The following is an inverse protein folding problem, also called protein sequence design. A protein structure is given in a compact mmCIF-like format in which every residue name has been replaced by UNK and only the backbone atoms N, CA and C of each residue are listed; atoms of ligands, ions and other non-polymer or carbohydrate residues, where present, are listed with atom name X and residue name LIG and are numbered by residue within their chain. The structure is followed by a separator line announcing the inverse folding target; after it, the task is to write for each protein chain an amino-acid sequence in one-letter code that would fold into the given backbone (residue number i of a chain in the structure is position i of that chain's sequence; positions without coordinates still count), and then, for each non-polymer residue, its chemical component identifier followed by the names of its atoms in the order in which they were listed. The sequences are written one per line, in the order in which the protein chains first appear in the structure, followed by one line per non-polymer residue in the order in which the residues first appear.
data_IF_404121064483
#
_entry.id   IF_404121064483
#
_cell.length_a   1.000
_cell.length_b   1.000
_cell.length_c   1.000
_cell.angle_alpha   90.00
_cell.angle_beta   90.00
_cell.angle_gamma   90.00
#
_symmetry.space_group_name_H-M   'P 1'
#
loop_
_entity.id
_entity.type
_entity.pdbx_description
1 polymer ?
#
# COMPACT_ATOMS: atom_id res chain seq x y z
N UNK A 1 24.20 -8.81 -10.97
CA UNK A 1 22.39 -8.86 -11.29
C UNK A 1 22.62 -9.98 -9.96
N UNK A 2 21.14 -9.66 -9.17
CA UNK A 2 20.64 -10.12 -8.32
C UNK A 2 19.49 -10.19 -8.14
N UNK A 3 18.57 -11.80 -7.99
CA UNK A 3 16.63 -11.63 -7.73
C UNK A 3 16.39 -11.89 -6.40
N UNK A 4 15.91 -11.53 -5.59
CA UNK A 4 15.40 -11.86 -4.55
C UNK A 4 14.08 -12.01 -4.63
N UNK A 5 13.18 -13.22 -3.87
CA UNK A 5 11.52 -13.54 -4.31
C UNK A 5 11.19 -14.44 -2.65
N UNK A 6 10.32 -13.27 -2.21
CA UNK A 6 9.54 -13.87 -0.88
C UNK A 6 8.29 -14.08 -0.82
N UNK A 7 7.43 -14.86 -0.38
CA UNK A 7 6.35 -15.53 -0.76
C UNK A 7 5.88 -15.99 1.04
N UNK A 8 5.04 -15.22 1.13
CA UNK A 8 4.28 -15.34 2.59
C UNK A 8 2.87 -15.65 2.23
N UNK A 9 2.48 -16.71 2.91
CA UNK A 9 0.82 -17.25 2.86
C UNK A 9 0.15 -17.34 4.34
N UNK A 10 -0.78 -16.16 4.26
CA UNK A 10 -1.28 -16.11 5.51
C UNK A 10 -2.48 -16.85 6.11
N UNK A 11 -3.06 -17.24 7.22
CA UNK A 11 -4.53 -18.03 7.22
C UNK A 11 -4.79 -17.28 8.61
N UNK A 12 -5.94 -17.19 8.98
CA UNK A 12 -6.33 -16.90 10.46
C UNK A 12 -7.66 -16.86 10.27
N UNK A 13 -8.00 -17.80 11.41
CA UNK A 13 -9.13 -17.97 11.91
C UNK A 13 -9.43 -17.45 13.40
N UNK A 14 -10.28 -16.80 13.98
CA UNK A 14 -10.68 -16.13 15.15
C UNK A 14 -12.52 -16.54 15.40
N UNK A 15 -13.04 -16.92 16.48
CA UNK A 15 -14.01 -16.87 16.99
C UNK A 15 -13.98 -16.18 18.11
N UNK A 16 -15.27 -15.35 18.34
CA UNK A 16 -15.70 -14.55 19.16
C UNK A 16 -17.25 -14.23 19.20
N UNK A 17 -17.62 -13.38 20.49
CA UNK A 17 -19.11 -13.26 20.91
C UNK A 17 -18.84 -11.30 20.60
N UNK A 18 -20.12 -10.89 20.93
CA UNK A 18 -20.24 -9.61 20.60
C UNK A 18 -21.31 -9.55 21.83
N UNK A 19 -21.62 -8.39 22.30
CA UNK A 19 -23.00 -8.12 23.45
C UNK A 19 -23.57 -7.54 22.59
N UNK A 20 -25.02 -7.43 21.36
CA UNK A 20 -25.38 -6.44 20.54
C UNK A 20 -26.62 -6.06 21.28
N UNK A 21 -27.17 -4.96 21.64
CA UNK A 21 -28.94 -4.87 21.91
C UNK A 21 -29.59 -5.66 23.16
N UNK A 22 -28.41 -6.09 23.76
CA UNK A 22 -28.77 -7.03 25.09
C UNK A 22 -28.48 -8.91 24.90
N UNK A 23 -27.79 -8.94 23.86
CA UNK A 23 -27.70 -10.48 23.21
C UNK A 23 -26.65 -10.63 23.03
N UNK A 24 -26.19 -11.84 23.43
CA UNK A 24 -24.50 -12.36 23.12
C UNK A 24 -24.89 -12.60 21.77
N UNK A 25 -23.68 -12.54 20.48
CA UNK A 25 -24.06 -12.89 19.51
C UNK A 25 -22.77 -13.34 18.39
N UNK A 26 -22.47 -14.88 18.67
CA UNK A 26 -21.16 -15.38 17.95
C UNK A 26 -21.03 -14.57 16.50
N UNK A 27 -19.64 -14.22 16.38
CA UNK A 27 -19.33 -14.07 15.07
C UNK A 27 -17.96 -14.80 14.42
N UNK A 28 -18.15 -15.18 13.23
CA UNK A 28 -16.36 -15.93 13.03
C UNK A 28 -15.99 -14.93 12.30
N UNK A 29 -14.37 -14.95 11.96
CA UNK A 29 -13.65 -14.13 11.16
C UNK A 29 -12.46 -15.20 10.18
N UNK A 30 -12.56 -15.09 8.86
CA UNK A 30 -11.28 -15.81 8.27
C UNK A 30 -10.93 -15.06 7.54
N UNK A 31 -9.49 -14.88 7.69
CA UNK A 31 -8.51 -13.98 7.07
C UNK A 31 -7.43 -15.12 6.03
N UNK A 32 -7.24 -14.84 4.57
CA UNK A 32 -6.83 -15.27 4.04
C UNK A 32 -5.52 -14.04 3.03
N UNK A 33 -4.37 -14.71 3.58
CA UNK A 33 -3.64 -13.40 2.63
C UNK A 33 -2.74 -14.19 2.35
N UNK A 34 -1.53 -13.37 0.79
CA UNK A 34 -0.62 -13.75 0.17
C UNK A 34 -0.41 -12.68 0.01
N UNK A 35 0.81 -12.63 0.46
CA UNK A 35 2.15 -11.25 0.20
C UNK A 35 3.31 -12.14 -0.84
N UNK A 36 3.75 -11.30 -1.62
CA UNK A 36 5.17 -11.40 -2.90
C UNK A 36 5.40 -10.53 -2.83
N UNK A 37 6.99 -10.18 -1.94
CA UNK A 37 7.81 -9.10 -2.75
C UNK A 37 9.05 -9.64 -3.63
N UNK A 38 9.65 -9.18 -4.73
CA UNK A 38 9.99 -9.35 -5.43
C UNK A 38 11.61 -8.18 -5.77
N UNK A 39 12.78 -8.15 -5.44
CA UNK A 39 13.61 -7.47 -5.62
C UNK A 39 14.63 -7.86 -6.58
N UNK A 40 15.18 -7.06 -7.27
CA UNK A 40 15.98 -7.41 -8.32
C UNK A 40 16.89 -6.08 -9.11
N UNK A 41 18.49 -6.35 -9.19
CA UNK A 41 19.25 -5.69 -10.22
C UNK A 41 19.76 -5.97 -11.23
N UNK A 42 18.95 -5.68 -12.21
CA UNK A 42 19.01 -6.39 -13.40
C UNK A 42 20.50 -6.32 -13.71
N UNK A 43 20.89 -4.91 -13.79
CA UNK A 43 22.16 -4.33 -14.00
C UNK A 43 22.53 -3.15 -12.46
N UNK A 44 23.81 -3.30 -12.04
CA UNK A 44 24.13 -2.36 -10.81
C UNK A 44 23.75 -0.86 -11.14
N UNK A 45 23.24 -0.08 -11.97
CA UNK A 45 22.51 1.18 -12.36
C UNK A 45 21.07 0.88 -12.20
N UNK A 46 20.19 -0.21 -12.15
CA UNK A 46 18.84 -0.61 -12.24
C UNK A 46 18.72 -1.18 -10.53
N UNK A 47 17.40 -0.51 -9.56
CA UNK A 47 16.66 -1.34 -8.96
C UNK A 47 15.08 -1.34 -9.25
N UNK A 48 14.55 -2.75 -9.12
CA UNK A 48 13.39 -2.94 -9.16
C UNK A 48 12.85 -3.57 -7.51
N UNK A 49 11.84 -3.46 -7.50
CA UNK A 49 11.14 -3.58 -5.97
C UNK A 49 9.79 -3.41 -6.45
N UNK A 50 9.29 -5.10 -5.77
CA UNK A 50 7.78 -5.13 -6.44
C UNK A 50 6.93 -5.64 -5.52
N UNK A 51 6.11 -5.05 -4.99
CA UNK A 51 5.58 -5.69 -3.47
C UNK A 51 3.81 -5.99 -3.88
N UNK A 52 3.47 -6.89 -3.88
CA UNK A 52 1.81 -6.79 -3.83
C UNK A 52 1.58 -8.22 -2.62
N UNK A 53 0.72 -7.09 -1.85
CA UNK A 53 -0.46 -8.00 -0.79
C UNK A 53 -1.83 -8.27 -1.59
N UNK A 54 -2.57 -9.55 -1.12
CA UNK A 54 -3.95 -9.74 -1.48
C UNK A 54 -4.32 -10.58 -0.42
N UNK A 55 -5.83 -9.88 0.47
CA UNK A 55 -6.18 -10.34 1.82
C UNK A 55 -7.15 -10.59 1.34
N UNK A 56 -8.19 -11.37 2.05
CA UNK A 56 -9.65 -11.75 1.73
C UNK A 56 -9.94 -12.63 3.37
N UNK A 57 -10.71 -11.20 3.71
CA UNK A 57 -11.60 -11.17 4.81
C UNK A 57 -13.34 -12.16 4.73
N UNK A 58 -13.33 -12.70 5.39
CA UNK A 58 -14.60 -13.06 5.50
C UNK A 58 -15.60 -13.27 7.16
N UNK A 59 -16.36 -12.41 7.15
CA UNK A 59 -16.75 -12.40 8.37
C UNK A 59 -18.35 -12.56 8.57
N UNK A 60 -18.69 -13.51 9.47
CA UNK A 60 -20.01 -14.03 9.60
C UNK A 60 -20.65 -13.33 10.74
N UNK A 61 -21.51 -12.76 10.94
CA UNK A 61 -22.01 -11.98 11.96
C UNK A 61 -23.76 -12.20 11.88
N UNK A 62 -24.27 -13.16 13.10
CA UNK A 62 -25.45 -13.52 12.78
C UNK A 62 -25.92 -15.02 11.87
N UNK A 63 -26.46 -16.33 11.84
CA UNK A 63 -26.80 -17.26 11.32
C UNK A 63 -26.94 -17.17 9.79
N UNK A 64 -27.07 -16.03 9.13
CA UNK A 64 -27.10 -16.01 7.91
C UNK A 64 -26.39 -14.75 7.26
N UNK A 65 -25.55 -13.82 7.65
CA UNK A 65 -25.11 -13.13 6.80
C UNK A 65 -23.28 -12.95 6.93
N UNK A 66 -22.94 -13.59 5.42
CA UNK A 66 -21.79 -13.45 5.22
C UNK A 66 -21.30 -12.52 4.70
N UNK A 67 -20.21 -11.26 5.04
CA UNK A 67 -19.41 -10.51 4.43
C UNK A 67 -17.68 -10.52 3.93
N UNK A 68 -17.68 -10.00 2.84
CA UNK A 68 -16.40 -10.50 2.26
C UNK A 68 -15.71 -9.13 1.94
N UNK A 69 -14.63 -9.00 2.15
CA UNK A 69 -13.68 -7.55 1.80
C UNK A 69 -12.39 -8.47 1.22
N UNK A 70 -12.32 -7.48 0.13
CA UNK A 70 -11.26 -8.37 -0.10
C UNK A 70 -9.98 -6.87 -0.65
N UNK A 71 -8.61 -7.21 -0.18
CA UNK A 71 -8.04 -6.00 -0.31
C UNK A 71 -6.66 -6.43 -1.05
N UNK A 72 -6.46 -5.46 -2.05
CA UNK A 72 -4.94 -5.86 -3.12
C UNK A 72 -4.44 -4.46 -2.44
N UNK A 73 -3.25 -4.29 -2.61
CA UNK A 73 -1.82 -3.69 -2.33
C UNK A 73 -0.76 -4.11 -2.68
N UNK A 74 -0.61 -2.99 -3.58
CA UNK A 74 0.67 -3.55 -4.54
C UNK A 74 1.64 -1.88 -4.30
N UNK A 75 3.01 -2.19 -4.59
CA UNK A 75 3.87 -1.13 -5.02
C UNK A 75 4.52 -1.46 -5.21
N UNK A 76 5.51 -0.71 -6.46
CA UNK A 76 6.12 -0.74 -7.65
C UNK A 76 7.43 0.24 -7.17
N UNK A 77 8.75 0.07 -7.19
CA UNK A 77 9.53 1.25 -7.52
C UNK A 77 10.85 0.85 -8.22
N UNK A 78 11.07 1.88 -8.73
CA UNK A 78 12.06 1.76 -10.30
C UNK A 78 13.41 2.65 -10.00
N UNK A 79 14.26 2.69 -9.04
CA UNK A 79 15.64 3.30 -8.87
C UNK A 79 16.37 2.82 -10.32
N UNK A 80 17.04 4.09 -10.92
CA UNK A 80 18.08 4.21 -11.78
C UNK A 80 18.88 4.98 -11.35
N UNK A 81 20.17 4.63 -11.79
CA UNK A 81 21.63 5.45 -11.24
C UNK A 81 22.26 5.99 -12.80
N UNK A 82 22.10 7.44 -12.89
CA UNK A 82 23.19 7.72 -14.18
C UNK A 82 23.90 7.99 -14.03
N UNK A 83 25.50 7.77 -14.26
CA UNK A 83 26.86 7.82 -13.48
C UNK A 83 26.64 7.35 -12.34
N UNK A 84 27.37 8.12 -11.24
CA UNK A 84 27.79 8.51 -10.19
C UNK A 84 27.17 9.39 -9.47
N UNK A 85 26.48 10.59 -9.75
CA UNK A 85 25.70 11.51 -9.69
C UNK A 85 24.37 11.63 -9.58
N UNK A 86 23.77 11.06 -10.43
CA UNK A 86 21.82 11.17 -10.67
C UNK A 86 21.50 9.98 -10.05
N UNK A 87 20.20 10.22 -9.50
CA UNK A 87 19.95 8.95 -8.55
C UNK A 87 18.16 9.58 -9.53
N UNK A 88 17.65 8.59 -9.69
CA UNK A 88 16.29 8.54 -10.59
C UNK A 88 15.12 7.31 -9.58
N UNK A 89 14.19 7.87 -8.70
CA UNK A 89 13.19 6.94 -8.54
C UNK A 89 11.71 7.20 -8.56
N UNK A 90 11.22 5.94 -9.16
CA UNK A 90 9.67 6.35 -9.47
C UNK A 90 9.10 5.37 -8.35
N UNK A 91 7.96 5.69 -7.90
CA UNK A 91 7.21 4.48 -6.79
C UNK A 91 5.70 4.56 -7.53
N UNK A 92 5.22 3.84 -7.32
CA UNK A 92 3.94 3.45 -8.28
C UNK A 92 3.00 2.77 -7.08
N UNK A 93 1.97 3.44 -6.82
CA UNK A 93 1.22 2.51 -5.47
C UNK A 93 -0.10 2.87 -6.36
N UNK A 94 -0.52 1.54 -5.79
CA UNK A 94 -2.22 0.95 -5.70
C UNK A 94 -2.72 0.06 -4.56
N UNK A 95 -3.84 0.72 -4.27
CA UNK A 95 -4.91 0.49 -3.44
C UNK A 95 -5.87 -0.22 -3.53
N UNK A 96 -6.56 -1.03 -3.61
CA UNK A 96 -8.16 -1.50 -4.48
C UNK A 96 -8.84 -2.55 -2.93
N UNK A 97 -9.63 -1.90 -2.60
CA UNK A 97 -10.65 -1.98 -1.57
C UNK A 97 -11.70 -2.75 -2.31
N UNK A 98 -12.13 -3.85 -2.01
CA UNK A 98 -14.01 -3.85 -2.30
C UNK A 98 -14.61 -4.96 -1.39
N UNK A 99 -15.77 -4.47 -1.16
CA UNK A 99 -16.25 -5.22 0.17
C UNK A 99 -17.95 -5.02 -0.76
N UNK A 100 -19.01 -6.03 0.00
CA UNK A 100 -20.13 -6.15 -0.86
C UNK A 100 -20.86 -4.59 -0.76
N UNK A 101 -20.77 -3.82 0.25
CA UNK A 101 -20.92 -2.01 -0.39
C UNK A 101 -20.28 -1.11 -0.83
N UNK A 102 -19.05 -1.44 -0.91
CA UNK A 102 -18.29 -0.55 -1.29
C UNK A 102 -17.27 -0.85 -2.20
N UNK A 103 -16.38 -0.13 -2.70
CA UNK A 103 -15.44 -0.02 -3.78
C UNK A 103 -14.37 1.41 -3.69
N UNK A 104 -13.43 1.12 -3.35
CA UNK A 104 -12.14 1.85 -3.30
C UNK A 104 -11.51 2.01 -4.14
N UNK A 105 -10.78 2.23 -5.09
CA UNK A 105 -9.40 2.32 -5.73
C UNK A 105 -8.57 3.45 -5.93
N UNK A 106 -7.72 3.43 -5.52
CA UNK A 106 -6.35 4.43 -5.27
C UNK A 106 -5.26 4.51 -5.81
N UNK A 107 -4.76 5.01 -6.95
CA UNK A 107 -3.23 4.35 -7.62
C UNK A 107 -2.45 6.22 -7.58
N UNK A 108 -1.45 6.19 -6.67
CA UNK A 108 -0.74 7.14 -6.77
C UNK A 108 1.05 6.67 -7.43
N UNK A 109 1.15 7.69 -7.88
CA UNK A 109 2.57 7.64 -8.52
C UNK A 109 3.21 8.80 -7.98
N UNK A 110 4.60 8.85 -7.72
CA UNK A 110 5.60 9.64 -6.54
C UNK A 110 6.88 9.53 -8.15
N UNK A 111 7.60 10.46 -7.94
CA UNK A 111 9.18 10.71 -8.56
C UNK A 111 9.77 11.63 -8.02
N UNK A 112 11.26 11.41 -8.01
CA UNK A 112 12.15 11.35 -7.47
C UNK A 112 13.32 11.59 -8.15
N UNK A 113 13.81 13.12 -8.56
CA UNK A 113 15.19 13.01 -9.18
C UNK A 113 16.32 13.62 -8.36
N UNK A 114 17.29 12.95 -8.26
CA UNK A 114 18.29 13.79 -7.33
C UNK A 114 19.30 13.89 -7.78
N UNK A 115 20.37 14.70 -7.85
CA UNK A 115 21.85 14.80 -8.14
C UNK A 115 23.02 15.32 -6.74
N UNK A 116 23.65 14.36 -6.51
CA UNK A 116 25.13 14.79 -5.82
C UNK A 116 26.29 15.20 -6.28
N UNK A 117 26.56 16.22 -5.74
CA UNK A 117 28.10 16.97 -6.30
C UNK A 117 28.98 16.44 -5.00
N UNK A 118 29.95 17.19 -5.02
CA UNK A 118 31.15 17.09 -4.26
C UNK A 118 30.72 17.83 -3.13
N UNK A 119 30.03 19.11 -2.52
CA UNK A 119 29.83 19.85 -2.13
C UNK A 119 28.23 20.30 -2.04
N UNK A 120 27.40 19.75 -2.73
CA UNK A 120 25.70 20.14 -2.95
C UNK A 120 25.57 19.45 -3.29
N UNK A 121 24.31 18.66 -2.96
CA UNK A 121 23.46 18.29 -3.63
C UNK A 121 21.68 18.31 -3.29
N UNK A 122 20.73 18.05 -4.77
CA UNK A 122 19.93 19.05 -5.36
C UNK A 122 19.13 17.71 -5.52
N UNK A 123 17.75 18.01 -4.57
CA UNK A 123 16.61 16.44 -5.13
C UNK A 123 15.30 17.72 -5.34
N UNK A 124 14.90 16.55 -6.19
CA UNK A 124 13.51 17.49 -6.94
C UNK A 124 12.07 16.43 -6.51
N UNK A 125 11.34 16.48 -5.94
CA UNK A 125 10.61 15.45 -5.59
C UNK A 125 9.05 15.87 -6.17
N UNK A 126 8.74 14.93 -6.74
CA UNK A 126 7.45 15.23 -8.33
C UNK A 126 6.09 14.30 -7.12
N UNK A 127 5.22 14.44 -6.05
CA UNK A 127 4.15 13.92 -5.09
C UNK A 127 3.11 13.86 -5.27
N UNK A 128 2.48 12.67 -5.96
CA UNK A 128 1.03 12.52 -5.97
C UNK A 128 0.74 13.16 -7.86
N UNK A 129 1.57 12.54 -8.58
CA UNK A 129 2.00 13.22 -10.65
C UNK A 129 -0.25 12.95 -10.88
N UNK A 130 -0.67 11.54 -10.17
CA UNK A 130 -1.82 11.16 -10.93
C UNK A 130 -2.76 11.97 -10.16
N UNK A 131 -2.80 13.10 -9.23
CA UNK A 131 -3.81 14.15 -8.25
C UNK A 131 -5.01 13.20 -8.03
N UNK A 132 -4.52 12.42 -7.45
CA UNK A 132 -5.74 11.50 -6.71
C UNK A 132 -6.02 12.12 -5.67
N UNK A 133 -7.25 12.53 -5.03
CA UNK A 133 -7.40 13.57 -4.29
C UNK A 133 -8.03 13.34 -2.64
N UNK A 134 -8.73 11.84 -2.63
CA UNK A 134 -9.10 11.27 -1.58
C UNK A 134 -8.61 9.59 -1.68
N UNK A 135 -8.65 9.69 -0.49
CA UNK A 135 -8.27 7.68 -0.06
C UNK A 135 -9.59 7.43 1.29
N UNK A 136 -10.37 6.46 0.50
CA UNK A 136 -11.20 5.71 1.64
C UNK A 136 -10.71 4.63 2.12
N UNK A 137 -11.37 4.45 3.62
CA UNK A 137 -10.37 3.42 3.98
C UNK A 137 -11.94 2.50 5.45
N UNK A 138 -12.41 1.03 4.71
CA UNK A 138 -12.93 0.85 5.67
C UNK A 138 -12.42 -0.28 6.78
N UNK A 139 -12.53 0.12 7.93
CA UNK A 139 -12.41 -1.04 8.73
C UNK A 139 -13.69 -1.29 9.41
N UNK A 140 -13.94 -2.96 9.24
CA UNK A 140 -15.00 -3.99 10.09
C UNK A 140 -14.30 -4.40 11.39
N UNK A 141 -15.25 -4.12 12.06
CA UNK A 141 -15.15 -4.73 13.63
C UNK A 141 -16.37 -5.80 13.60
N UNK A 142 -16.17 -6.45 15.02
CA UNK A 142 -17.39 -7.19 14.92
C UNK A 142 -18.83 -6.67 15.28
N UNK A 143 -18.61 -5.81 16.00
CA UNK A 143 -19.94 -4.70 16.04
C UNK A 143 -20.26 -3.83 15.33
N UNK A 144 -19.46 -2.85 14.52
CA UNK A 144 -19.34 -1.64 13.97
C UNK A 144 -18.70 -2.02 12.33
N UNK A 145 -19.24 -0.87 11.98
CA UNK A 145 -18.19 -0.74 10.50
C UNK A 145 -17.97 0.96 10.66
N UNK A 146 -16.30 1.07 9.93
CA UNK A 146 -16.12 2.19 10.82
C UNK A 146 -15.32 2.43 9.16
N UNK A 147 -15.45 3.87 8.60
CA UNK A 147 -15.60 4.26 7.40
C UNK A 147 -14.57 5.10 7.48
N UNK A 148 -12.92 5.65 6.83
CA UNK A 148 -12.28 6.47 6.85
C UNK A 148 -12.07 7.43 5.68
N UNK A 149 -12.30 8.62 5.63
CA UNK A 149 -12.09 9.48 4.17
C UNK A 149 -10.97 10.33 4.74
N UNK A 150 -9.70 9.96 4.06
CA UNK A 150 -8.69 10.89 4.15
C UNK A 150 -8.74 11.57 3.11
N UNK A 151 -8.52 13.12 3.16
CA UNK A 151 -7.58 13.80 1.50
C UNK A 151 -6.22 13.58 1.91
N UNK A 152 -5.64 13.27 0.48
CA UNK A 152 -4.44 13.01 0.38
C UNK A 152 -4.18 14.01 -0.16
N UNK A 153 -2.16 14.26 -0.22
CA UNK A 153 -2.09 15.73 -0.31
C UNK A 153 -2.37 15.83 -1.96
N UNK A 154 -2.21 17.12 -1.89
CA UNK A 154 -2.69 17.37 -3.75
C UNK A 154 -1.26 17.46 -4.33
N UNK A 155 -1.45 17.22 -5.62
CA UNK A 155 0.22 17.45 -6.67
C UNK A 155 1.45 18.48 -5.67
N UNK A 156 2.34 17.84 -5.66
CA UNK A 156 3.53 18.85 -5.05
C UNK A 156 4.70 18.42 -5.74
N UNK A 157 5.61 19.78 -6.15
CA UNK A 157 6.90 20.18 -6.37
C UNK A 157 7.71 20.28 -4.91
N UNK A 158 8.42 19.71 -4.21
CA UNK A 158 9.25 19.64 -4.25
C UNK A 158 11.18 20.19 -4.04
N UNK A 159 11.92 20.98 -4.02
CA UNK A 159 13.10 21.12 -4.31
C UNK A 159 13.54 21.35 -2.91
N UNK A 160 14.64 20.37 -3.12
CA UNK A 160 15.75 20.44 -1.48
C UNK A 160 16.91 20.86 -2.20
N UNK A 161 17.86 21.56 -1.09
CA UNK A 161 19.27 21.41 -1.60
C UNK A 161 19.87 21.68 -0.25
N UNK A 162 20.92 20.67 -0.68
CA UNK A 162 21.84 20.35 0.71
C UNK A 162 22.93 20.48 0.28
N UNK A 163 23.60 20.98 1.53
CA UNK A 163 25.43 21.71 1.36
C UNK A 163 26.10 20.51 2.66
N UNK A 164 27.22 19.72 1.96
CA UNK A 164 27.99 19.07 2.74
C UNK A 164 29.07 20.12 3.44
N UNK A 165 29.36 20.31 4.58
CA UNK A 165 30.42 20.97 5.27
C UNK A 165 31.64 20.34 5.77
#
# INVERSE_FOLDING_TARGET
AGLGIDLDLGYTHHLGQVAYQGTITPYKVHTQSVRLALKANPIKEILLDYNVYYGRNYTSRFASHTEIDNLLSETAQIGVAFGKNIFWDIILEHNHVSSSSEKTDVLLLDSQLKWSGSRVEVGCELNNLLGMQAYHSIQRLSYATIQHSYRLRPRAVLVKVSFKL
#
